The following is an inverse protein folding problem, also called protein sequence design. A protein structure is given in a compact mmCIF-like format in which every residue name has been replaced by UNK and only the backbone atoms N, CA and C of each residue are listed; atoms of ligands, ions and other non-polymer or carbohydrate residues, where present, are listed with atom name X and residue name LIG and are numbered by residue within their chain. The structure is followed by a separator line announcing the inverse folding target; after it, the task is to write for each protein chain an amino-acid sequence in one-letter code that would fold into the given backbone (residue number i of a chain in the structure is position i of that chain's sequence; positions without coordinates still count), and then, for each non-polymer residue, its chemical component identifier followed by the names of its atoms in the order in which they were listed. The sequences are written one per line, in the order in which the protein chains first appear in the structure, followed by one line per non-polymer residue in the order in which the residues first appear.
data_IF_207052938048
#
_entry.id   IF_207052938048
#
_cell.length_a   1.000
_cell.length_b   1.000
_cell.length_c   1.000
_cell.angle_alpha   90.00
_cell.angle_beta   90.00
_cell.angle_gamma   90.00
#
_symmetry.space_group_name_H-M   'P 1'
#
loop_
_entity.id
_entity.type
_entity.pdbx_description
1 polymer ?
#
# COMPACT_ATOMS: atom_id res chain seq x y z
N UNK A 1 11.61 19.91 -17.11
CA UNK A 1 11.48 19.99 -15.47
C UNK A 1 11.60 18.76 -14.89
N UNK A 2 12.29 18.50 -13.66
CA UNK A 2 12.96 17.49 -12.86
C UNK A 2 11.48 16.78 -13.01
N UNK A 3 11.24 15.34 -12.82
CA UNK A 3 10.37 14.09 -12.35
C UNK A 3 9.88 14.13 -11.49
N UNK A 4 10.69 14.03 -10.66
CA UNK A 4 10.21 14.38 -9.00
C UNK A 4 8.90 15.24 -8.52
N UNK A 5 9.48 16.30 -9.30
CA UNK A 5 8.55 17.91 -9.06
C UNK A 5 7.47 17.61 -9.61
N UNK A 6 7.68 16.93 -10.86
CA UNK A 6 6.15 17.13 -11.55
C UNK A 6 5.56 16.35 -10.44
N UNK A 7 5.56 14.82 -9.87
CA UNK A 7 4.83 14.20 -9.33
C UNK A 7 4.55 14.48 -8.05
N UNK A 8 5.48 15.30 -7.12
CA UNK A 8 4.82 16.42 -6.04
C UNK A 8 4.22 17.21 -6.46
N UNK A 9 3.76 17.65 -7.86
CA UNK A 9 2.86 18.98 -7.63
C UNK A 9 1.49 17.85 -8.25
N UNK A 10 1.51 16.95 -8.81
CA UNK A 10 0.25 16.09 -9.20
C UNK A 10 -0.34 15.56 -7.54
N UNK A 11 0.61 15.51 -6.88
CA UNK A 11 0.41 14.77 -5.65
C UNK A 11 -0.60 15.88 -4.66
N UNK A 12 0.38 16.70 -4.54
CA UNK A 12 -0.59 18.02 -4.52
C UNK A 12 -1.66 18.77 -4.48
N UNK A 13 -1.58 18.36 -6.28
CA UNK A 13 -3.18 18.53 -6.99
C UNK A 13 -4.04 17.69 -6.36
N UNK A 14 -3.86 16.42 -6.37
CA UNK A 14 -4.96 15.57 -6.10
C UNK A 14 -5.09 15.63 -4.68
N UNK A 15 -3.75 15.83 -3.43
CA UNK A 15 -4.46 15.61 -2.30
C UNK A 15 -5.15 17.00 -1.83
N UNK A 16 -4.87 18.11 -2.77
CA UNK A 16 -5.85 19.41 -2.31
C UNK A 16 -7.25 19.20 -3.07
N UNK A 17 -7.71 18.56 -3.97
CA UNK A 17 -9.03 18.08 -4.61
C UNK A 17 -9.99 17.55 -3.31
N UNK A 18 -8.92 16.35 -2.78
CA UNK A 18 -9.96 14.95 -2.19
C UNK A 18 -9.94 15.23 -0.22
N UNK A 19 -9.26 16.33 -0.05
CA UNK A 19 -8.33 16.77 1.53
C UNK A 19 -9.78 16.83 2.54
N UNK A 20 -11.03 17.68 1.69
CA UNK A 20 -12.13 17.39 2.73
C UNK A 20 -12.80 15.94 2.73
N UNK A 21 -13.05 15.22 2.01
CA UNK A 21 -13.66 13.67 1.34
C UNK A 21 -12.85 12.56 2.28
N UNK A 22 -11.46 12.76 2.49
CA UNK A 22 -10.61 11.77 3.37
C UNK A 22 -9.77 12.48 4.70
N UNK A 23 -9.33 11.80 5.40
CA UNK A 23 -8.96 11.90 6.68
C UNK A 23 -7.26 12.08 6.27
N UNK A 24 -6.85 11.48 5.66
CA UNK A 24 -5.02 11.63 5.65
C UNK A 24 -4.96 11.15 4.08
N UNK A 25 -3.98 11.86 3.13
CA UNK A 25 -3.24 11.50 2.29
C UNK A 25 -1.74 11.50 2.38
N UNK A 26 -1.33 10.52 1.83
CA UNK A 26 0.15 10.34 1.81
C UNK A 26 1.29 9.62 0.35
N UNK A 27 1.79 9.69 0.69
CA UNK A 27 2.72 9.53 -0.87
C UNK A 27 3.35 8.60 -0.55
N UNK A 28 3.70 7.05 -1.41
CA UNK A 28 4.13 6.04 -0.74
C UNK A 28 5.19 5.63 -2.27
N UNK A 29 5.80 4.73 -2.01
CA UNK A 29 6.98 4.11 -2.88
C UNK A 29 7.72 4.77 -3.17
N UNK A 30 8.80 4.95 -4.63
CA UNK A 30 10.17 5.24 -4.90
C UNK A 30 9.96 6.97 -4.92
N UNK A 31 8.97 8.03 -5.00
CA UNK A 31 9.06 9.19 -4.95
C UNK A 31 8.82 9.10 -3.56
N UNK A 32 8.06 8.84 -2.88
CA UNK A 32 8.56 9.21 -1.19
C UNK A 32 9.87 9.31 -0.50
N UNK A 33 10.17 7.89 -0.84
CA UNK A 33 11.60 7.47 -0.32
C UNK A 33 13.08 7.29 -0.72
N UNK A 34 12.84 7.72 -1.82
CA UNK A 34 14.08 7.64 -2.67
C UNK A 34 13.76 8.76 -4.14
N UNK A 35 13.80 10.15 -3.81
CA UNK A 35 13.46 11.46 -4.66
C UNK A 35 14.82 11.50 -5.71
N UNK A 36 16.04 11.05 -5.58
CA UNK A 36 16.92 11.08 -6.42
C UNK A 36 17.32 9.55 -7.52
N UNK A 37 16.11 8.42 -7.32
CA UNK A 37 15.88 7.65 -8.24
C UNK A 37 14.62 7.70 -9.05
N UNK A 38 13.87 8.43 -8.82
CA UNK A 38 12.94 9.16 -9.85
C UNK A 38 12.78 9.68 -10.95
N UNK A 39 12.37 8.62 -11.93
CA UNK A 39 13.17 8.87 -13.65
C UNK A 39 12.17 9.29 -14.40
N UNK A 40 11.89 9.55 -15.52
CA UNK A 40 10.41 10.07 -16.38
C UNK A 40 9.56 8.62 -16.37
N UNK A 41 9.63 7.33 -15.96
CA UNK A 41 9.29 5.89 -16.05
C UNK A 41 8.58 5.24 -14.95
N UNK A 42 9.01 6.46 -13.48
CA UNK A 42 8.48 6.32 -12.24
C UNK A 42 7.02 6.90 -12.11
N UNK A 43 6.06 5.99 -11.91
CA UNK A 43 4.85 6.18 -11.31
C UNK A 43 4.70 7.07 -10.13
N UNK A 44 3.35 7.34 -10.23
CA UNK A 44 2.97 8.05 -9.05
C UNK A 44 2.13 7.37 -8.12
N UNK A 45 2.49 6.97 -6.49
CA UNK A 45 1.44 6.05 -5.44
C UNK A 45 1.38 7.46 -4.62
N UNK A 46 -0.42 6.70 -4.32
CA UNK A 46 -0.82 7.79 -3.05
C UNK A 46 -1.62 7.02 -2.31
N UNK A 47 -1.96 7.05 -1.01
CA UNK A 47 -2.93 6.36 -0.06
C UNK A 47 -3.41 7.78 0.47
N UNK A 48 -4.74 7.16 0.10
CA UNK A 48 -5.64 7.87 0.67
C UNK A 48 -6.85 7.12 2.12
N UNK A 49 -6.64 7.35 3.44
CA UNK A 49 -7.84 7.32 4.17
C UNK A 49 -8.96 7.93 4.79
N UNK A 50 -10.22 7.13 4.93
CA UNK A 50 -11.27 7.62 4.99
C UNK A 50 -12.26 6.85 5.69
N UNK A 51 -13.87 7.52 6.27
CA UNK A 51 -14.08 6.70 6.63
C UNK A 51 -15.50 6.09 5.44
N UNK A 52 -15.14 5.34 5.25
CA UNK A 52 -15.99 4.89 4.01
C UNK A 52 -17.50 4.74 4.17
N UNK A 53 -18.28 4.83 5.54
CA UNK A 53 -19.73 4.88 5.90
C UNK A 53 -19.81 6.58 5.51
N UNK A 54 -19.13 7.36 5.45
CA UNK A 54 -18.88 9.05 5.66
C UNK A 54 -19.30 9.32 4.25
N UNK A 55 -18.27 9.43 3.50
CA UNK A 55 -17.62 9.60 2.21
C UNK A 55 -19.06 9.89 1.32
N UNK A 56 -19.22 10.73 0.97
CA UNK A 56 -20.09 11.23 -0.28
C UNK A 56 -19.39 10.69 -1.74
N UNK A 57 -19.25 9.58 -2.35
CA UNK A 57 -18.61 9.20 -3.02
C UNK A 57 -18.60 9.40 -4.66
N UNK A 58 -20.15 9.91 -4.58
CA UNK A 58 -20.52 11.03 -6.15
C UNK A 58 -19.75 12.43 -5.84
N UNK A 59 -19.80 13.02 -4.51
CA UNK A 59 -19.03 14.47 -4.80
C UNK A 59 -17.58 13.76 -4.57
N UNK A 60 -16.74 12.92 -3.97
CA UNK A 60 -15.84 12.58 -4.39
C UNK A 60 -14.86 12.54 -5.99
N UNK A 61 -15.58 11.82 -6.44
CA UNK A 61 -15.81 11.52 -7.53
C UNK A 61 -15.57 12.84 -8.45
N UNK A 62 -16.58 13.36 -8.91
CA UNK A 62 -16.67 15.20 -9.01
C UNK A 62 -15.57 15.92 -8.59
N UNK A 63 -15.32 15.95 -7.44
CA UNK A 63 -13.99 16.86 -6.97
C UNK A 63 -12.36 16.40 -7.50
N UNK A 64 -12.06 14.63 -7.27
CA UNK A 64 -10.93 14.29 -8.15
C UNK A 64 -10.75 14.61 -9.31
N UNK A 65 -11.93 14.54 -10.09
CA UNK A 65 -12.23 15.38 -11.49
C UNK A 65 -11.47 14.79 -12.73
N UNK A 66 -11.15 13.94 -12.87
CA UNK A 66 -10.43 12.78 -13.65
C UNK A 66 -11.44 12.25 -14.76
N UNK A 67 -11.60 11.71 -15.85
CA UNK A 67 -11.96 11.28 -16.54
C UNK A 67 -12.95 9.85 -16.48
N UNK A 68 -14.26 9.62 -16.46
CA UNK A 68 -15.01 8.84 -16.64
C UNK A 68 -14.32 7.65 -17.03
N UNK A 69 -13.39 6.91 -16.63
CA UNK A 69 -13.65 5.28 -16.65
C UNK A 69 -12.25 5.13 -15.66
N UNK A 70 -12.21 5.57 -14.03
CA UNK A 70 -11.38 5.41 -13.33
C UNK A 70 -11.89 3.32 -12.78
N UNK A 71 -11.47 2.53 -13.10
CA UNK A 71 -10.93 1.44 -12.59
C UNK A 71 -11.63 0.68 -11.57
N UNK A 72 -12.40 2.05 -10.80
CA UNK A 72 -13.09 1.07 -9.33
C UNK A 72 -13.58 0.29 -9.36
N UNK A 73 -12.57 -0.35 -8.26
CA UNK A 73 -12.71 -1.46 -8.15
C UNK A 73 -14.32 -1.52 -7.19
N UNK A 74 -15.63 -1.52 -7.86
CA UNK A 74 -17.05 -1.28 -7.15
C UNK A 74 -17.38 -2.09 -5.89
N UNK A 75 -17.64 -1.18 -4.75
CA UNK A 75 -17.77 -2.06 -3.64
C UNK A 75 -18.02 -3.28 -3.46
N UNK A 76 -17.94 -4.48 -2.86
CA UNK A 76 -18.16 -5.68 -2.55
C UNK A 76 -19.19 -4.99 -1.23
N UNK A 77 -20.30 -5.45 -1.24
CA UNK A 77 -22.01 -5.35 -0.46
C UNK A 77 -21.53 -6.54 0.82
N UNK A 78 -20.32 -7.09 0.72
CA UNK A 78 -20.04 -7.35 1.95
C UNK A 78 -19.25 -6.72 3.04
N UNK A 79 -19.73 -6.51 4.50
CA UNK A 79 -19.10 -5.63 5.38
C UNK A 79 -17.51 -6.32 5.57
N UNK A 80 -16.85 -6.70 4.67
CA UNK A 80 -15.10 -7.33 4.85
C UNK A 80 -14.74 -6.81 4.12
N UNK A 81 -14.66 -5.80 2.71
CA UNK A 81 -13.64 -4.70 1.90
C UNK A 81 -13.84 -3.59 2.83
N UNK A 82 -12.53 -3.07 2.63
CA UNK A 82 -12.14 -1.34 2.71
C UNK A 82 -11.23 -0.74 2.59
N UNK A 83 -11.26 -1.10 1.00
CA UNK A 83 -10.30 -0.57 0.26
C UNK A 83 -10.58 -1.02 -1.18
N UNK A 84 -10.13 0.04 -1.95
CA UNK A 84 -9.61 0.40 -3.14
C UNK A 84 -8.49 1.06 -4.00
N UNK A 85 -8.79 0.80 -5.55
CA UNK A 85 -7.65 1.46 -6.09
C UNK A 85 -8.25 2.52 -7.16
N UNK A 86 -7.77 3.90 -7.61
CA UNK A 86 -7.90 4.58 -9.05
C UNK A 86 -6.95 4.62 -9.54
N UNK A 87 -6.48 3.65 -11.09
CA UNK A 87 -5.24 4.34 -11.53
C UNK A 87 -5.45 4.71 -12.92
N UNK A 88 -4.95 5.99 -13.12
CA UNK A 88 -4.71 6.26 -14.25
C UNK A 88 -3.77 7.19 -15.02
N UNK A 89 -3.78 7.26 -16.39
CA UNK A 89 -2.42 7.88 -17.21
C UNK A 89 -2.50 9.51 -17.20
N UNK A 90 -1.95 10.13 -16.53
CA UNK A 90 -1.37 11.52 -17.42
C UNK A 90 -0.30 11.13 -18.63
N UNK A 91 -0.30 12.41 -19.24
CA UNK A 91 -0.26 12.99 -20.13
C UNK A 91 1.93 12.34 -20.08
N UNK A 92 2.45 12.00 -18.78
CA UNK A 92 3.67 11.66 -18.55
C UNK A 92 4.08 10.72 -17.52
N UNK A 93 3.33 10.06 -16.68
CA UNK A 93 3.57 8.97 -16.18
C UNK A 93 2.01 8.17 -15.14
N UNK A 94 1.93 7.34 -14.71
CA UNK A 94 0.65 6.30 -14.20
C UNK A 94 0.17 6.95 -12.62
N UNK A 95 -0.62 7.47 -12.07
CA UNK A 95 -1.23 7.66 -11.01
C UNK A 95 -1.62 6.67 -10.26
N UNK A 96 -1.53 6.08 -9.17
CA UNK A 96 -2.19 5.42 -8.54
C UNK A 96 -2.70 5.64 -7.19
N UNK A 97 -4.13 6.01 -6.84
CA UNK A 97 -4.48 6.77 -5.77
C UNK A 97 -5.45 5.08 -4.96
N UNK A 98 -4.66 4.92 -3.97
CA UNK A 98 -5.04 3.82 -2.84
C UNK A 98 -5.85 4.22 -2.01
N UNK A 99 -7.41 3.98 -2.05
CA UNK A 99 -8.20 4.53 -0.70
C UNK A 99 -8.55 2.91 0.24
N UNK A 100 -8.17 3.65 0.97
CA UNK A 100 -8.20 2.51 2.34
C UNK A 100 -9.80 3.22 3.02
N UNK A 101 -10.22 2.29 3.72
CA UNK A 101 -11.28 2.47 5.19
C UNK A 101 -10.43 2.89 6.06
N UNK A 102 -10.66 3.46 7.30
CA UNK A 102 -10.05 3.39 8.29
C UNK A 102 -10.28 2.32 8.97
N UNK A 103 -11.26 1.66 9.05
CA UNK A 103 -11.06 -0.28 9.31
C UNK A 103 -9.88 -0.98 9.08
N UNK A 104 -9.78 -0.77 7.68
CA UNK A 104 -9.11 -1.46 6.81
C UNK A 104 -7.22 -1.52 7.50
N UNK A 105 -7.51 0.30 7.67
CA UNK A 105 -5.92 0.98 7.99
C UNK A 105 -5.51 0.25 9.39
N UNK A 106 -6.92 0.24 10.49
CA UNK A 106 -6.45 -0.25 11.67
C UNK A 106 -6.43 -2.09 11.61
N UNK A 107 -7.02 -2.68 10.65
CA UNK A 107 -6.88 -4.07 10.36
C UNK A 107 -5.55 -4.25 10.23
N UNK A 108 -4.80 -3.36 8.99
CA UNK A 108 -3.18 -3.71 8.62
C UNK A 108 -2.18 -3.44 10.24
N UNK A 109 -2.60 -2.36 10.92
CA UNK A 109 -1.85 -2.16 11.97
C UNK A 109 -1.72 -3.35 13.23
N UNK A 110 -3.03 -4.42 12.79
CA UNK A 110 -3.09 -5.39 13.74
C UNK A 110 -2.99 -6.31 12.76
N UNK A 111 -1.60 -7.42 13.17
CA UNK A 111 -1.37 -8.45 12.48
C UNK A 111 -1.69 -9.87 12.63
N UNK A 112 -3.02 -9.95 13.33
CA UNK A 112 -3.97 -10.88 13.45
C UNK A 112 -5.34 -11.00 12.47
N UNK A 113 -5.50 -9.50 11.99
CA UNK A 113 -6.47 -9.80 11.08
C UNK A 113 -6.33 -9.88 9.29
N UNK A 114 -7.10 -10.31 8.95
CA UNK A 114 -7.44 -10.38 7.60
C UNK A 114 -7.94 -9.50 6.80
N UNK A 115 -7.15 -9.08 5.74
CA UNK A 115 -7.50 -7.76 4.40
C UNK A 115 -8.15 -8.85 4.03
N UNK A 116 -8.69 -8.10 2.71
CA UNK A 116 -9.58 -7.99 1.72
C UNK A 116 -9.52 -7.09 0.46
N UNK A 117 -9.36 -7.61 -0.41
CA UNK A 117 -9.14 -6.68 -1.98
C UNK A 117 -10.24 -7.03 -2.95
N UNK A 118 -11.18 -5.95 -3.30
CA UNK A 118 -12.18 -6.60 -4.26
C UNK A 118 -11.33 -6.80 -5.90
N UNK A 119 -11.28 -7.79 -6.64
CA UNK A 119 -11.04 -7.65 -8.56
C UNK A 119 -12.29 -7.93 -9.20
N UNK A 120 -12.97 -6.99 -9.76
CA UNK A 120 -13.93 -7.05 -10.65
C UNK A 120 -13.78 -8.30 -11.87
N UNK A 121 -14.99 -8.67 -12.54
CA UNK A 121 -14.78 -10.01 -13.24
C UNK A 121 -14.59 -9.47 -14.36
N UNK A 122 -14.40 -8.32 -15.29
CA UNK A 122 -14.19 -7.95 -16.23
C UNK A 122 -12.91 -7.13 -16.37
N UNK A 123 -11.63 -7.27 -15.39
CA UNK A 123 -10.30 -7.06 -15.49
C UNK A 123 -9.99 -7.62 -16.90
N UNK A 124 -9.80 -6.81 -18.03
CA UNK A 124 -9.23 -7.03 -19.47
C UNK A 124 -9.01 -8.89 -19.58
N UNK A 125 -9.98 -9.20 -20.40
CA UNK A 125 -9.85 -11.12 -20.77
C UNK A 125 -8.34 -11.40 -21.39
N UNK A 126 -7.74 -10.73 -21.17
CA UNK A 126 -6.13 -10.88 -21.84
C UNK A 126 -4.95 -10.98 -20.76
N UNK A 127 -5.43 -10.83 -18.86
CA UNK A 127 -4.59 -10.88 -17.82
C UNK A 127 -4.61 -12.28 -17.21
N UNK A 128 -4.04 -12.96 -17.48
CA UNK A 128 -4.18 -14.35 -16.43
C UNK A 128 -4.01 -13.50 -15.14
N UNK A 129 -5.00 -13.57 -14.30
CA UNK A 129 -4.68 -13.00 -12.88
C UNK A 129 -3.70 -13.87 -11.89
N UNK A 130 -2.34 -12.87 -11.63
CA UNK A 130 -1.39 -13.38 -10.79
C UNK A 130 -1.75 -13.12 -9.43
N UNK A 131 -3.44 -12.68 -9.26
CA UNK A 131 -3.82 -11.83 -8.12
C UNK A 131 -4.49 -13.53 -7.32
N UNK A 132 -4.28 -14.82 -7.60
CA UNK A 132 -4.56 -15.17 -7.24
C UNK A 132 -3.95 -16.32 -5.71
N UNK A 133 -2.60 -15.93 -6.24
CA UNK A 133 -1.40 -15.67 -5.50
C UNK A 133 -0.30 -14.70 -5.21
N UNK A 134 0.63 -14.50 -4.11
CA UNK A 134 1.29 -13.20 -3.98
C UNK A 134 3.20 -14.22 -3.80
N UNK A 135 3.62 -13.62 -4.36
CA UNK A 135 4.92 -13.57 -4.23
C UNK A 135 5.58 -13.04 -3.17
N UNK A 136 5.54 -13.10 -1.76
CA UNK A 136 6.52 -12.57 -0.91
C UNK A 136 7.90 -13.09 -0.23
N UNK A 137 8.91 -11.75 0.33
CA UNK A 137 10.05 -12.34 0.95
C UNK A 137 9.93 -11.98 2.16
N UNK A 138 10.55 -13.34 2.85
CA UNK A 138 11.17 -13.31 4.27
C UNK A 138 12.12 -12.33 4.79
N UNK A 139 12.51 -12.00 6.07
CA UNK A 139 13.56 -11.05 6.60
C UNK A 139 14.54 -11.67 6.35
N UNK A 140 14.77 -12.96 5.72
CA UNK A 140 15.80 -13.67 5.46
C UNK A 140 16.15 -13.52 3.81
N UNK A 141 15.41 -12.69 3.01
CA UNK A 141 15.39 -12.68 1.77
C UNK A 141 14.56 -14.40 0.75
N UNK A 142 14.28 -14.79 1.65
CA UNK A 142 13.48 -16.53 1.07
C UNK A 142 12.26 -16.03 0.34
N UNK A 143 12.12 -16.58 -0.70
CA UNK A 143 10.83 -16.42 -1.49
C UNK A 143 9.85 -17.38 -1.69
N UNK A 144 8.66 -16.89 -1.13
CA UNK A 144 7.24 -18.26 -0.89
C UNK A 144 5.91 -17.25 -2.00
N UNK A 145 5.40 -17.88 -2.70
CA UNK A 145 4.18 -17.85 -2.88
C UNK A 145 3.01 -18.27 -2.44
N UNK A 146 2.14 -17.44 -1.49
CA UNK A 146 0.60 -17.36 -0.86
C UNK A 146 -0.66 -17.29 -1.74
N UNK A 147 -1.00 -18.23 -1.57
CA UNK A 147 -2.26 -18.45 -2.49
C UNK A 147 -3.75 -17.78 -1.66
N UNK A 148 -3.96 -17.06 -2.55
CA UNK A 148 -5.12 -15.46 -1.80
C UNK A 148 -6.51 -17.09 -1.64
N UNK A 149 -7.74 -16.92 -0.88
CA UNK A 149 -8.65 -17.05 -0.91
C UNK A 149 -9.66 -16.34 -1.40
N UNK A 150 -10.21 -16.73 -3.50
CA UNK A 150 -10.95 -16.21 -3.49
C UNK A 150 -12.62 -16.40 -3.48
N UNK A 151 -13.32 -15.02 -2.93
CA UNK A 151 -14.87 -14.96 -2.82
C UNK A 151 -15.49 -14.31 -3.83
N UNK A 152 -16.13 -15.38 -4.80
CA UNK A 152 -17.30 -14.26 -5.82
C UNK A 152 -18.45 -13.77 -5.22
N UNK A 153 -18.84 -13.04 -5.33
CA UNK A 153 -20.05 -11.39 -5.14
C UNK A 153 -19.99 -11.08 -6.18
N UNK A 154 -21.18 -10.37 -6.31
CA UNK A 154 -22.04 -9.30 -7.42
C UNK A 154 -20.99 -8.89 -8.29
N UNK A 155 -20.63 -8.61 -9.50
CA UNK A 155 -19.53 -7.66 -10.02
C UNK A 155 -17.97 -8.51 -10.03
N UNK A 156 -17.54 -8.76 -9.10
CA UNK A 156 -16.51 -9.40 -9.29
C UNK A 156 -15.87 -10.51 -8.15
N UNK A 157 -14.46 -10.69 -7.81
CA UNK A 157 -14.03 -11.45 -6.79
C UNK A 157 -13.39 -10.83 -5.54
N UNK A 158 -13.78 -11.40 -4.57
CA UNK A 158 -12.70 -10.82 -3.11
C UNK A 158 -11.55 -11.88 -2.78
N UNK A 159 -10.67 -10.92 -2.87
CA UNK A 159 -9.49 -12.11 -2.58
C UNK A 159 -8.98 -11.51 -0.82
N UNK A 160 -8.18 -12.25 -0.08
CA UNK A 160 -7.92 -11.99 0.95
C UNK A 160 -5.88 -11.34 0.78
N UNK A 161 -5.74 -10.67 1.26
CA UNK A 161 -4.36 -10.07 1.28
C UNK A 161 -4.14 -10.14 2.47
N UNK A 162 -2.58 -10.32 2.66
CA UNK A 162 -2.33 -10.40 4.11
C UNK A 162 -1.16 -9.17 4.33
N UNK A 163 -1.58 -8.08 5.49
CA UNK A 163 0.02 -7.51 5.37
C UNK A 163 1.28 -8.06 6.16
N UNK A 164 1.17 -9.14 6.40
CA UNK A 164 1.90 -10.38 7.02
C UNK A 164 1.69 -11.44 6.96
N UNK A 165 2.40 -12.25 7.04
CA UNK A 165 2.14 -13.61 6.66
C UNK A 165 3.24 -14.85 7.88
N UNK A 166 2.70 -15.30 8.27
CA UNK A 166 3.82 -16.38 9.55
C UNK A 166 3.41 -17.78 8.94
N UNK A 167 4.42 -18.14 8.09
CA UNK A 167 4.42 -19.37 7.93
C UNK A 167 6.23 -20.44 8.11
N UNK A 168 6.13 -21.57 8.56
CA UNK A 168 7.17 -22.75 9.08
C UNK A 168 8.06 -21.79 9.30
N UNK A 169 7.84 -21.34 10.84
CA UNK A 169 8.33 -20.21 11.86
C UNK A 169 9.24 -18.79 11.10
N UNK A 170 8.44 -18.73 10.12
CA UNK A 170 9.27 -17.42 9.81
C UNK A 170 8.25 -16.21 9.47
N UNK A 171 8.90 -14.80 9.40
CA UNK A 171 7.61 -13.66 9.06
C UNK A 171 7.68 -13.38 7.57
N UNK A 172 7.00 -13.34 7.02
CA UNK A 172 6.68 -12.56 5.33
C UNK A 172 6.01 -11.01 5.48
N UNK A 173 7.12 -10.32 4.69
CA UNK A 173 6.08 -8.96 4.39
C UNK A 173 5.60 -8.40 3.25
N UNK A 174 3.82 -7.99 3.32
CA UNK A 174 3.26 -7.77 2.23
C UNK A 174 3.64 -6.71 1.61
N UNK A 175 3.37 -6.32 0.52
CA UNK A 175 3.71 -4.93 -0.15
C UNK A 175 3.47 -3.61 0.16
N UNK A 176 1.94 -3.70 0.61
CA UNK A 176 1.26 -2.65 1.54
C UNK A 176 2.01 -2.27 2.74
N UNK A 177 2.71 -3.53 3.42
CA UNK A 177 3.39 -3.02 4.95
C UNK A 177 4.70 -2.35 4.32
N UNK A 178 5.51 -3.13 3.45
CA UNK A 178 6.80 -2.64 2.96
C UNK A 178 6.54 -0.76 2.60
N UNK A 179 4.92 -0.55 1.61
CA UNK A 179 5.06 0.90 1.67
C UNK A 179 4.84 1.41 2.23
N UNK A 180 4.20 1.12 3.97
CA UNK A 180 4.09 1.83 5.11
C UNK A 180 5.11 2.00 5.94
N UNK A 181 6.41 0.78 5.76
CA UNK A 181 8.00 1.27 6.60
C UNK A 181 8.70 1.75 5.57
N UNK A 182 8.60 2.18 4.35
CA UNK A 182 9.77 2.67 3.63
C UNK A 182 9.17 4.28 3.66
N UNK A 183 9.09 5.00 4.58
CA UNK A 183 9.08 6.43 4.53
C UNK A 183 7.93 6.71 4.05
N UNK A 184 6.66 6.63 4.32
CA UNK A 184 5.69 7.37 3.53
C UNK A 184 5.68 8.49 3.77
N UNK A 185 5.41 9.43 2.57
CA UNK A 185 5.09 11.01 2.70
C UNK A 185 3.90 11.59 3.14
N UNK A 186 3.77 12.17 4.21
CA UNK A 186 2.23 12.50 4.56
C UNK A 186 1.80 13.91 3.73
N UNK A 187 0.71 14.31 3.03
CA UNK A 187 0.58 15.37 1.99
C UNK A 187 -0.53 15.60 3.02
N UNK A 188 -1.44 15.51 3.92
CA UNK A 188 -2.24 15.64 4.33
C UNK A 188 -3.00 15.02 5.36
N UNK A 189 -3.01 15.24 7.13
CA UNK A 189 -3.38 14.26 7.96
C UNK A 189 -4.47 15.25 8.67
N UNK A 190 -5.17 14.89 9.06
CA UNK A 190 -6.48 14.95 10.24
C UNK A 190 -6.75 13.39 10.71
N UNK A 191 -6.40 13.38 11.83
CA UNK A 191 -7.37 12.27 12.38
C UNK A 191 -5.99 10.65 13.27
N UNK A 192 -6.56 10.01 13.24
CA UNK A 192 -5.39 8.78 13.77
C UNK A 192 -4.23 8.34 12.95
N UNK A 193 -4.42 8.08 12.11
CA UNK A 193 -3.57 7.53 10.56
C UNK A 193 -2.17 7.23 11.26
N UNK A 194 -1.27 8.80 11.51
CA UNK A 194 -0.13 8.66 11.76
C UNK A 194 0.25 8.05 13.10
N UNK A 195 -0.85 8.36 14.22
CA UNK A 195 -0.75 7.38 15.76
C UNK A 195 -0.62 5.80 15.28
N UNK A 196 -1.97 5.71 14.75
CA UNK A 196 -1.74 3.77 14.01
C UNK A 196 -0.64 3.66 13.56
N UNK A 197 0.17 4.38 12.65
CA UNK A 197 1.05 3.69 11.16
C UNK A 197 2.86 3.96 13.14
N UNK A 198 2.49 4.72 13.81
CA UNK A 198 3.84 4.44 14.84
C UNK A 198 3.33 3.83 15.91
N UNK A 199 2.31 3.43 16.61
CA UNK A 199 2.00 2.46 17.28
C UNK A 199 2.35 0.79 16.23
N UNK A 200 1.88 0.79 15.27
CA UNK A 200 2.42 -0.33 14.69
C UNK A 200 3.57 -0.44 14.70
N UNK A 201 4.45 0.26 14.19
CA UNK A 201 6.08 0.28 13.89
C UNK A 201 6.54 0.24 15.46
N UNK A 202 5.86 0.22 16.30
CA UNK A 202 6.59 -0.39 17.74
C UNK A 202 6.14 -1.84 18.01
N UNK A 203 5.05 -2.01 17.50
CA UNK A 203 4.42 -3.24 17.86
C UNK A 203 5.01 -4.41 16.99
N UNK A 204 5.24 -4.13 15.44
CA UNK A 204 6.18 -4.78 14.61
C UNK A 204 7.72 -5.06 15.26
N UNK A 205 8.03 -3.89 15.27
CA UNK A 205 9.59 -3.92 16.20
C UNK A 205 9.77 -5.25 17.27
N UNK A 206 8.46 -5.44 18.52
CA UNK A 206 8.61 -6.22 19.75
C UNK A 206 7.89 -7.54 18.81
N UNK A 207 7.27 -7.75 17.65
CA UNK A 207 6.94 -9.13 16.89
C UNK A 207 8.67 -9.79 16.64
N UNK A 208 8.98 -8.54 15.87
CA UNK A 208 10.22 -9.57 15.42
C UNK A 208 11.10 -9.64 16.38
N UNK A 209 11.63 -8.91 17.34
CA UNK A 209 12.19 -9.03 18.27
C UNK A 209 11.76 -10.67 19.51
N UNK A 210 10.70 -10.92 19.20
CA UNK A 210 10.35 -11.97 19.91
C UNK A 210 10.48 -13.68 19.01
N UNK A 211 10.50 -13.16 17.98
CA UNK A 211 10.91 -14.31 16.92
C UNK A 211 12.45 -14.53 16.45
N UNK A 212 12.95 -13.32 16.42
CA UNK A 212 14.25 -13.55 16.08
C UNK A 212 15.18 -13.00 16.73
N UNK A 213 14.88 -12.43 18.20
CA UNK A 213 16.04 -11.91 18.76
C UNK A 213 16.19 -10.12 18.49
N UNK A 214 17.50 -9.71 19.14
CA UNK A 214 17.78 -8.60 19.72
C UNK A 214 18.58 -7.85 18.00
N UNK A 215 19.58 -9.02 17.59
CA UNK A 215 20.33 -8.78 16.56
C UNK A 215 20.30 -9.83 15.36
N UNK A 216 20.53 -9.89 14.18
CA UNK A 216 21.20 -11.01 13.34
C UNK A 216 21.59 -10.17 11.79
N UNK A 217 22.18 -9.93 11.20
CA UNK A 217 22.83 -9.54 9.88
C UNK A 217 21.66 -9.84 9.04
N UNK A 218 21.43 -11.29 8.97
CA UNK A 218 20.59 -12.51 8.29
C UNK A 218 19.14 -11.87 7.79
N UNK A 219 19.09 -11.66 9.31
CA UNK A 219 17.37 -10.84 9.86
C UNK A 219 17.20 -9.27 9.79
N UNK A 220 16.56 -8.51 8.23
CA UNK A 220 16.17 -7.59 8.37
C UNK A 220 15.17 -6.93 7.77
N UNK A 221 14.42 -6.06 7.30
CA UNK A 221 13.56 -5.58 6.96
C UNK A 221 13.65 -5.35 5.43
N UNK A 222 15.11 -5.03 5.10
CA UNK A 222 15.80 -4.98 3.74
C UNK A 222 15.29 -6.45 2.76
N UNK A 223 15.56 -7.42 3.56
CA UNK A 223 15.58 -8.72 3.31
C UNK A 223 13.95 -9.16 2.69
N UNK A 224 13.22 -8.39 3.09
CA UNK A 224 11.56 -8.87 2.71
C UNK A 224 11.32 -8.03 1.75
N UNK A 225 12.11 -6.76 0.73
CA UNK A 225 11.44 -6.31 -0.12
C UNK A 225 12.30 -7.29 -1.45
N UNK A 226 11.45 -6.87 -2.55
CA UNK A 226 11.72 -7.43 -3.68
C UNK A 226 13.32 -6.66 -4.30
N UNK A 227 13.86 -7.51 -5.02
CA UNK A 227 15.48 -7.17 -5.34
C UNK A 227 15.81 -5.95 -5.98
N UNK A 228 14.46 -5.37 -6.83
CA UNK A 228 14.30 -4.24 -7.65
C UNK A 228 14.29 -3.10 -6.94
N UNK A 229 13.26 -3.59 -5.87
CA UNK A 229 12.84 -2.26 -4.79
C UNK A 229 14.46 -1.92 -3.98
N UNK A 230 14.68 -3.28 -3.09
CA UNK A 230 16.16 -2.87 -2.68
C UNK A 230 17.11 -2.33 -3.21
N UNK A 231 17.55 -2.43 -4.71
CA UNK A 231 18.22 -1.41 -5.91
C UNK A 231 17.58 -0.18 -5.86
N UNK A 232 16.94 0.29 -5.01
CA UNK A 232 16.04 1.95 -5.24
C UNK A 232 16.33 2.21 -4.03
N UNK A 233 16.64 1.78 -2.49
CA UNK A 233 17.08 1.90 -1.30
C UNK A 233 18.08 3.05 -1.33
N UNK A 234 18.04 4.40 -0.70
CA UNK A 234 18.89 5.19 0.02
C UNK A 234 19.93 4.97 0.74
N UNK A 235 21.18 4.77 0.91
CA UNK A 235 22.07 4.51 2.17
C UNK A 235 21.19 4.99 3.15
N UNK A 236 20.78 5.65 3.89
CA UNK A 236 20.17 6.13 5.09
C UNK A 236 19.17 5.18 5.32
N UNK A 237 17.85 5.14 4.34
CA UNK A 237 16.82 4.27 4.68
C UNK A 237 17.47 2.70 4.69
N UNK A 238 18.09 2.14 3.95
CA UNK A 238 18.99 0.93 3.87
C UNK A 238 19.05 0.69 5.28
N UNK A 239 20.25 1.42 5.61
CA UNK A 239 20.93 1.48 6.97
C UNK A 239 19.85 1.36 8.63
N UNK A 240 18.80 2.48 8.50
CA UNK A 240 17.36 2.16 9.22
C UNK A 240 16.60 0.66 9.12
N UNK A 241 16.45 0.33 7.99
CA UNK A 241 15.98 -0.85 7.94
C UNK A 241 16.32 -2.00 8.45
N UNK A 242 17.59 -2.14 8.19
CA UNK A 242 19.05 -3.13 9.10
C UNK A 242 18.78 -3.34 10.39
N UNK A 243 18.75 -2.06 10.89
CA UNK A 243 18.49 -2.02 12.41
C UNK A 243 17.72 -1.40 12.84
N UNK A 244 16.03 -2.35 12.58
CA UNK A 244 14.89 -1.82 12.84
C UNK A 244 14.36 -2.24 14.50
N UNK A 245 15.81 -4.03 14.35
CA UNK A 245 14.97 -4.43 15.31
C UNK A 245 15.39 -4.08 16.69
#
# INVERSE_FOLDING_TARGET
MNPYHIRLTEAGTISTRIREDVGTVMIVGSVAYNPQAVTPASDLDEVAIADFTQVDWQEFERNLGQPINPTCVKYARSGAINSFSVVWDTEHFEVGLHMWDLSALRNVVNPKVHNHVFRPDNFDRGFSSTADEETLFNLRGEKRSFYKNPQQVEGGTILDFYPLVEADGDIYVGIQLNNLLLDPCFLFYHGEAESLLNSWSVSLRTRLIATYGTSSEEVNLVNSLDPRLRAKLGPELERRLKTFF
#
